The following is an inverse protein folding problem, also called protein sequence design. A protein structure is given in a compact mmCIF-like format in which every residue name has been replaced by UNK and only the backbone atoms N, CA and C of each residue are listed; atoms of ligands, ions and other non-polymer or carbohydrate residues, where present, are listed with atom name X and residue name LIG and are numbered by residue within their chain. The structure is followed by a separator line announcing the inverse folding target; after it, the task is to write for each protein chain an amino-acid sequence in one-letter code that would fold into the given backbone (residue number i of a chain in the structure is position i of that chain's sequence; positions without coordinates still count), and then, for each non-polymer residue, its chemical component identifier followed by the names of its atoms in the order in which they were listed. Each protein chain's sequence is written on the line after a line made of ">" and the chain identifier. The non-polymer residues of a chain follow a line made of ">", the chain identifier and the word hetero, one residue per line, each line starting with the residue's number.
data_IF_419006579026
#
_entry.id   IF_419006579026
#
_cell.length_a   1.000
_cell.length_b   1.000
_cell.length_c   1.000
_cell.angle_alpha   90.00
_cell.angle_beta   90.00
_cell.angle_gamma   90.00
#
_symmetry.space_group_name_H-M   'P 1'
#
loop_
_entity.id
_entity.type
_entity.pdbx_description
1 polymer ?
#
# COMPACT_ATOMS: atom_id res chain seq x y z
N UNK A 1 8.18 26.96 34.80
CA UNK A 1 8.41 25.98 34.19
C UNK A 1 7.35 26.53 32.58
N UNK A 2 7.82 26.76 31.87
CA UNK A 2 6.92 27.81 30.95
C UNK A 2 5.73 26.58 30.11
N UNK A 3 4.59 26.95 30.31
CA UNK A 3 3.20 26.37 30.06
C UNK A 3 2.74 26.26 29.00
N UNK A 4 3.17 27.41 27.99
CA UNK A 4 3.71 27.62 26.75
C UNK A 4 4.44 27.64 25.71
N UNK A 5 4.64 26.43 24.91
CA UNK A 5 5.58 26.21 23.39
C UNK A 5 5.41 26.54 22.59
N UNK A 6 6.03 26.82 21.33
CA UNK A 6 6.01 27.41 20.06
C UNK A 6 4.88 26.58 19.43
N UNK A 7 4.00 27.36 18.97
CA UNK A 7 2.93 26.92 17.68
C UNK A 7 3.36 26.84 16.39
N UNK A 8 4.22 27.34 16.29
CA UNK A 8 4.74 27.35 14.95
C UNK A 8 5.16 26.68 13.93
N UNK A 9 5.70 24.87 14.72
CA UNK A 9 5.08 24.01 13.69
C UNK A 9 4.52 23.14 13.72
N UNK A 10 3.43 23.06 14.01
CA UNK A 10 2.43 22.51 14.49
C UNK A 10 1.48 22.78 13.14
N UNK A 11 1.40 21.39 12.35
CA UNK A 11 0.46 20.92 10.90
C UNK A 11 1.54 21.11 9.73
N UNK A 12 3.15 21.81 9.89
CA UNK A 12 4.04 21.90 9.00
C UNK A 12 4.35 20.59 7.95
N UNK A 13 4.22 19.40 8.49
CA UNK A 13 4.59 18.63 7.37
C UNK A 13 3.31 17.76 6.93
N UNK A 14 2.02 18.54 7.40
CA UNK A 14 1.11 17.35 6.66
C UNK A 14 0.41 18.96 5.35
N UNK A 15 0.51 20.33 5.64
CA UNK A 15 0.46 20.93 5.03
C UNK A 15 1.46 21.26 3.64
N UNK A 16 2.69 20.93 3.94
CA UNK A 16 4.04 20.48 2.82
C UNK A 16 3.78 19.79 1.74
N UNK A 17 3.19 18.40 2.34
CA UNK A 17 2.83 17.23 1.28
C UNK A 17 1.60 17.40 0.56
N UNK A 18 1.67 17.60 -0.83
CA UNK A 18 0.94 17.60 -1.88
C UNK A 18 -0.40 16.64 -1.63
N UNK A 19 -1.26 16.82 -1.90
CA UNK A 19 -2.77 15.60 -1.72
C UNK A 19 -2.55 15.18 -3.37
N UNK A 20 -2.53 13.59 -3.47
CA UNK A 20 -2.48 12.98 -4.40
C UNK A 20 -3.92 12.36 -4.20
N UNK A 21 -4.55 12.10 -5.39
CA UNK A 21 -5.82 11.44 -5.64
C UNK A 21 -5.29 10.26 -5.70
N UNK A 22 -6.43 9.16 -4.96
CA UNK A 22 -6.01 7.40 -5.69
C UNK A 22 -6.40 6.83 -6.65
N UNK A 23 -5.43 5.93 -6.70
CA UNK A 23 -5.98 5.69 -8.10
C UNK A 23 -7.20 4.52 -8.06
N UNK A 24 -8.04 4.51 -9.42
CA UNK A 24 -9.26 3.77 -8.92
C UNK A 24 -9.06 2.57 -9.27
N UNK A 25 -9.55 1.56 -8.43
CA UNK A 25 -9.27 -0.03 -8.02
C UNK A 25 -10.16 -0.82 -8.04
N UNK A 26 -10.42 -1.85 -9.15
CA UNK A 26 -11.75 -3.10 -9.08
C UNK A 26 -11.04 -4.24 -8.43
N UNK A 27 -11.93 -4.22 -7.26
CA UNK A 27 -11.77 -5.79 -6.58
C UNK A 27 -12.57 -6.81 -7.71
N UNK A 28 -12.05 -8.01 -7.75
CA UNK A 28 -13.12 -9.19 -8.30
C UNK A 28 -13.70 -9.72 -6.94
N UNK A 29 -15.19 -10.20 -6.56
CA UNK A 29 -15.84 -10.56 -5.41
C UNK A 29 -15.31 -11.65 -4.61
N UNK A 30 -15.51 -12.14 -3.41
CA UNK A 30 -14.60 -12.72 -2.66
C UNK A 30 -14.33 -14.02 -3.07
N UNK A 31 -15.48 -14.99 -3.81
CA UNK A 31 -15.33 -16.16 -4.39
C UNK A 31 -13.96 -16.32 -5.41
N UNK A 32 -14.12 -15.24 -6.41
CA UNK A 32 -13.24 -15.55 -7.81
C UNK A 32 -11.84 -14.52 -6.73
N UNK A 33 -11.32 -13.95 -5.76
CA UNK A 33 -10.50 -13.28 -5.55
C UNK A 33 -9.57 -14.51 -4.51
N UNK A 34 -10.17 -15.58 -3.99
CA UNK A 34 -9.67 -16.59 -3.00
C UNK A 34 -9.68 -17.45 -3.98
N UNK A 35 -10.23 -18.09 -5.20
CA UNK A 35 -10.15 -19.09 -6.49
C UNK A 35 -8.63 -18.31 -6.97
N UNK A 36 -8.65 -17.11 -7.09
CA UNK A 36 -7.26 -16.30 -7.73
C UNK A 36 -5.85 -16.94 -6.83
N UNK A 37 -6.19 -16.69 -5.53
CA UNK A 37 -5.44 -16.98 -4.38
C UNK A 37 -4.90 -18.05 -4.65
N UNK A 38 -5.61 -19.06 -4.65
CA UNK A 38 -5.31 -20.91 -4.35
C UNK A 38 -4.68 -20.94 -5.53
N UNK A 39 -5.09 -20.98 -6.62
CA UNK A 39 -4.42 -20.80 -7.96
C UNK A 39 -2.93 -20.39 -8.16
N UNK A 40 -2.71 -19.08 -7.57
CA UNK A 40 -1.55 -18.39 -7.65
C UNK A 40 -0.59 -19.05 -6.89
N UNK A 41 -0.61 -19.52 -5.41
CA UNK A 41 -0.09 -19.88 -4.19
C UNK A 41 -0.29 -20.87 -4.22
N UNK A 42 -0.68 -22.18 -4.16
CA UNK A 42 -0.45 -23.19 -4.93
C UNK A 42 -0.42 -24.16 -5.44
N UNK A 43 -1.05 -23.93 -6.88
CA UNK A 43 -0.60 -24.52 -8.12
C UNK A 43 0.64 -23.96 -8.67
N UNK A 44 0.85 -22.79 -8.87
CA UNK A 44 1.64 -22.34 -9.55
C UNK A 44 2.89 -21.60 -8.83
N UNK A 45 2.63 -22.26 -7.55
CA UNK A 45 3.56 -21.75 -6.07
C UNK A 45 4.45 -20.36 -6.23
N UNK A 46 3.68 -19.38 -6.38
CA UNK A 46 4.02 -18.34 -6.43
C UNK A 46 4.11 -17.13 -5.25
N UNK A 47 5.33 -16.78 -5.04
CA UNK A 47 5.08 -16.31 -3.38
C UNK A 47 4.12 -14.65 -3.40
N UNK A 48 3.26 -14.64 -2.21
CA UNK A 48 2.22 -13.63 -2.31
C UNK A 48 2.85 -12.63 -1.63
N UNK A 49 1.93 -11.74 -1.86
CA UNK A 49 2.58 -9.97 -1.66
C UNK A 49 2.98 -9.73 -2.80
N UNK A 50 4.02 -8.12 -2.88
CA UNK A 50 3.95 -7.42 -3.70
C UNK A 50 5.72 -7.80 -4.63
N UNK A 51 5.33 -8.55 -5.06
CA UNK A 51 6.42 -9.42 -6.01
C UNK A 51 7.26 -8.35 -6.96
N UNK A 52 7.52 -7.70 -6.53
CA UNK A 52 8.33 -6.38 -7.97
C UNK A 52 9.96 -7.08 -8.01
N UNK A 53 10.13 -7.92 -8.02
CA UNK A 53 10.98 -8.55 -8.04
C UNK A 53 11.69 -9.91 -8.85
N UNK A 54 10.70 -10.34 -9.16
CA UNK A 54 11.59 -11.69 -9.93
C UNK A 54 11.42 -11.66 -11.27
N UNK A 55 11.62 -10.30 -12.14
CA UNK A 55 12.00 -10.15 -12.78
C UNK A 55 13.42 -9.36 -13.65
N UNK A 56 14.34 -9.40 -12.79
CA UNK A 56 15.52 -8.93 -13.35
C UNK A 56 16.63 -10.16 -12.49
N UNK A 57 16.67 -10.96 -13.46
CA UNK A 57 18.14 -11.86 -12.96
C UNK A 57 18.02 -13.39 -12.51
N UNK A 58 18.17 -14.22 -13.11
CA UNK A 58 17.78 -15.44 -13.18
C UNK A 58 16.89 -16.51 -12.72
#
# INVERSE_FOLDING_TARGET
>A
MPTHGSLTKAGKVRSQTPKIPGRPRKFPPPKVRNRRNYVKRLLLNRKPGQNWMLGRGR
#
